data_IF_486414283289
#
_entry.id   IF_486414283289
#
_cell.length_a   1.000
_cell.length_b   1.000
_cell.length_c   1.000
_cell.angle_alpha   90.00
_cell.angle_beta   90.00
_cell.angle_gamma   90.00
#
_symmetry.space_group_name_H-M   'P 1'
#
loop_
_entity.id
_entity.type
_entity.pdbx_description
1 polymer ?
#
# COMPACT_ATOMS: atom_id res chain seq x y z
N UNK A 1 14.42 -5.33 -13.37
CA UNK A 1 13.25 -5.39 -13.73
C UNK A 1 12.09 -5.92 -13.46
N UNK A 2 12.18 -7.00 -13.61
CA UNK A 2 10.90 -7.90 -13.41
C UNK A 2 10.33 -8.19 -11.53
N UNK A 3 11.35 -7.98 -10.85
CA UNK A 3 11.18 -8.24 -9.22
C UNK A 3 10.48 -7.42 -8.71
N UNK A 4 10.17 -5.72 -9.26
CA UNK A 4 9.20 -4.87 -8.70
C UNK A 4 8.16 -5.04 -8.88
N UNK A 5 7.64 -4.94 -10.16
CA UNK A 5 6.05 -5.65 -10.49
C UNK A 5 5.67 -7.00 -9.47
N UNK A 6 6.47 -7.97 -9.36
CA UNK A 6 6.37 -8.95 -8.58
C UNK A 6 5.86 -9.11 -7.34
N UNK A 7 6.43 -8.25 -6.69
CA UNK A 7 5.92 -7.74 -5.29
C UNK A 7 5.09 -6.61 -5.24
N UNK A 8 5.38 -5.45 -5.73
CA UNK A 8 4.38 -4.10 -5.95
C UNK A 8 3.05 -4.88 -6.36
N UNK A 9 2.69 -5.67 -7.64
CA UNK A 9 0.94 -5.72 -7.65
C UNK A 9 0.36 -6.72 -6.77
N UNK A 10 1.21 -7.76 -6.18
CA UNK A 10 0.61 -8.30 -5.01
C UNK A 10 0.22 -7.34 -3.76
N UNK A 11 1.07 -6.78 -3.82
CA UNK A 11 0.84 -5.83 -2.47
C UNK A 11 0.23 -4.77 -2.65
N UNK A 12 -0.21 -4.46 -3.49
CA UNK A 12 -1.76 -2.88 -3.45
C UNK A 12 -2.96 -4.07 -3.94
N UNK A 13 -3.09 -5.33 -4.77
CA UNK A 13 -4.32 -6.37 -4.57
C UNK A 13 -4.61 -6.33 -3.13
N UNK A 14 -3.78 -6.98 -2.55
CA UNK A 14 -3.76 -7.54 -0.59
C UNK A 14 -3.88 -6.10 -0.17
N UNK A 15 -3.59 -5.20 0.15
CA UNK A 15 -3.82 -3.86 0.37
C UNK A 15 -4.99 -3.21 0.29
N UNK A 16 -5.71 -3.29 -0.92
CA UNK A 16 -7.17 -3.05 -1.37
C UNK A 16 -8.22 -4.10 -0.75
N UNK A 17 -7.92 -5.39 -0.55
CA UNK A 17 -8.27 -6.35 -0.42
C UNK A 17 -8.41 -6.30 1.83
N UNK A 18 -7.37 -5.87 2.41
CA UNK A 18 -6.84 -5.88 3.52
C UNK A 18 -7.92 -5.02 4.02
N UNK A 19 -7.95 -3.49 3.74
CA UNK A 19 -8.71 -2.23 4.20
C UNK A 19 -10.05 -2.39 3.76
N UNK A 20 -10.64 -3.12 2.41
CA UNK A 20 -11.89 -3.70 2.02
C UNK A 20 -12.36 -3.89 3.29
N UNK A 21 -11.43 -5.44 3.83
CA UNK A 21 -12.50 -6.21 4.65
C UNK A 21 -12.21 -5.24 6.72
N UNK A 22 -11.14 -4.58 6.10
CA UNK A 22 -11.27 -3.72 7.89
C UNK A 22 -13.00 -3.06 7.50
N UNK A 23 -12.98 -1.82 6.67
CA UNK A 23 -14.18 -1.54 6.17
C UNK A 23 -15.75 -2.22 6.40
N UNK A 24 -15.51 -3.32 5.92
CA UNK A 24 -16.47 -4.33 6.05
C UNK A 24 -16.72 -4.52 7.47
N UNK A 25 -15.94 -5.03 7.86
CA UNK A 25 -15.84 -5.50 9.52
C UNK A 25 -16.83 -4.29 10.37
N UNK A 26 -16.08 -3.30 10.07
CA UNK A 26 -16.58 -2.14 10.90
C UNK A 26 -18.18 -2.03 10.53
N UNK A 27 -18.78 -1.98 9.21
CA UNK A 27 -19.92 -1.80 8.83
C UNK A 27 -20.99 -2.81 9.04
N UNK A 28 -20.45 -3.83 9.30
CA UNK A 28 -21.13 -5.23 9.85
C UNK A 28 -20.90 -5.78 10.70
N UNK A 29 -20.11 -5.22 11.56
CA UNK A 29 -19.92 -6.25 12.78
C UNK A 29 -19.13 -7.26 13.22
N UNK A 30 -18.47 -7.95 11.71
CA UNK A 30 -17.99 -8.76 11.41
C UNK A 30 -16.54 -9.33 11.65
N UNK A 31 -16.34 -9.61 13.47
CA UNK A 31 -15.25 -10.10 13.62
C UNK A 31 -14.21 -11.02 12.77
N UNK A 32 -15.35 -12.04 12.46
CA UNK A 32 -13.96 -12.90 11.33
C UNK A 32 -13.46 -12.11 9.98
N UNK A 33 -14.04 -11.41 9.67
CA UNK A 33 -13.57 -10.67 8.68
C UNK A 33 -11.87 -9.55 9.37
N UNK A 34 -12.35 -8.80 10.27
CA UNK A 34 -11.26 -7.99 11.27
C UNK A 34 -9.90 -8.79 11.59
N UNK A 35 -10.68 -10.70 11.68
CA UNK A 35 -8.74 -11.36 12.13
C UNK A 35 -8.42 -11.78 10.66
N UNK A 36 -9.15 -11.83 9.37
CA UNK A 36 -8.65 -11.93 8.16
C UNK A 36 -7.83 -11.46 7.62
N UNK A 37 -8.54 -9.64 7.50
CA UNK A 37 -7.49 -8.39 7.95
C UNK A 37 -6.27 -8.10 8.44
N UNK A 38 -6.51 -8.88 9.46
CA UNK A 38 -5.53 -8.74 10.93
C UNK A 38 -4.58 -9.78 9.72
N UNK A 39 -4.25 -10.67 9.65
CA UNK A 39 -3.74 -11.79 9.17
C UNK A 39 -2.86 -11.44 7.70
N UNK A 40 -4.15 -11.22 7.03
CA UNK A 40 -3.73 -10.28 5.58
C UNK A 40 -2.91 -8.34 5.97
N UNK A 41 -3.15 -8.23 6.82
CA UNK A 41 -2.35 -7.11 6.78
C UNK A 41 -0.72 -7.68 7.35
N UNK A 42 -0.35 -8.82 7.90
CA UNK A 42 0.95 -9.15 8.36
C UNK A 42 1.10 -9.19 7.10
N UNK A 43 0.92 -10.08 6.17
CA UNK A 43 1.58 -10.75 4.98
C UNK A 43 1.58 -9.32 4.07
N UNK A 44 0.88 -8.20 3.82
CA UNK A 44 0.90 -6.61 3.27
C UNK A 44 2.11 -6.50 4.05
N UNK A 45 2.29 -6.05 5.24
CA UNK A 45 3.95 -5.55 5.89
C UNK A 45 4.84 -6.29 5.30
N UNK A 46 5.00 -7.31 5.01
CA UNK A 46 5.98 -7.75 4.89
C UNK A 46 5.90 -7.48 3.14
N UNK A 47 5.27 -7.56 2.26
CA UNK A 47 5.47 -7.77 0.78
C UNK A 47 5.54 -5.90 0.14
N UNK A 48 5.24 -5.09 1.28
CA UNK A 48 5.62 -3.62 1.51
C UNK A 48 6.99 -3.32 1.62
N UNK A 49 7.74 -3.97 2.22
CA UNK A 49 8.94 -3.97 2.38
C UNK A 49 9.68 -3.97 1.44
N UNK A 50 9.60 -5.80 0.73
CA UNK A 50 9.60 -5.90 -0.74
C UNK A 50 9.70 -5.36 -1.73
N UNK A 51 8.50 -4.53 -1.52
CA UNK A 51 8.19 -3.48 -2.89
C UNK A 51 9.05 -2.15 -2.87
N UNK A 52 9.14 -1.83 -1.57
CA UNK A 52 10.12 -0.40 -1.73
C UNK A 52 11.49 -0.51 -1.65
N UNK A 53 11.97 -2.33 -1.37
CA UNK A 53 13.36 -2.06 -1.22
C UNK A 53 13.61 -2.89 -2.99
N UNK A 54 12.92 -2.85 -3.74
CA UNK A 54 13.16 -3.60 -4.89
C UNK A 54 12.67 -1.79 -5.73
N UNK A 55 11.32 -0.87 -5.20
CA UNK A 55 11.57 0.15 -6.17
C UNK A 55 12.65 1.41 -5.84
N UNK A 56 13.24 1.05 -4.82
CA UNK A 56 14.24 1.93 -4.80
C UNK A 56 15.77 1.58 -6.35
N UNK A 57 15.51 0.20 -6.32
CA UNK A 57 16.52 -0.17 -7.78
C UNK A 57 15.92 0.23 -8.67
N UNK A 58 14.60 0.27 -9.44
CA UNK A 58 14.13 0.52 -10.60
C UNK A 58 14.30 2.10 -10.63
N UNK A 59 14.00 3.16 -9.15
CA UNK A 59 14.34 4.93 -9.30
C UNK A 59 15.99 5.15 -9.83
N UNK A 60 16.64 3.92 -9.47
CA UNK A 60 17.93 3.82 -10.01
C UNK A 60 17.89 4.29 -11.94
N UNK A 61 17.08 3.24 -12.78
CA UNK A 61 17.32 2.94 -13.87
C UNK A 61 17.49 4.08 -14.39
N UNK A 62 18.84 4.23 -15.35
CA UNK A 62 19.18 5.16 -16.11
C UNK A 62 17.79 6.09 -17.31
N UNK A 63 16.70 5.04 -17.71
CA UNK A 63 15.76 5.36 -18.44
C UNK A 63 14.77 6.52 -17.46
N UNK A 64 14.81 5.73 -16.14
CA UNK A 64 13.79 6.94 -15.12
C UNK A 64 14.72 8.34 -15.02
N UNK A 65 15.97 7.96 -14.63
CA UNK A 65 16.58 9.47 -14.17
C UNK A 65 16.77 10.31 -15.28
N UNK A 66 17.44 9.98 -16.88
CA UNK A 66 16.72 10.28 -17.33
C UNK A 66 15.89 11.85 -18.30
N UNK A 67 14.56 10.92 -17.42
CA UNK A 67 13.27 11.56 -17.57
C UNK A 67 12.84 12.58 -16.59
N UNK A 68 13.06 11.71 -15.26
CA UNK A 68 13.21 12.38 -14.28
C UNK A 68 14.52 12.74 -13.30
N UNK A 69 15.52 13.31 -13.66
CA UNK A 69 16.74 13.69 -12.66
C UNK A 69 17.08 13.88 -11.34
N UNK A 70 15.59 14.67 -10.93
CA UNK A 70 15.51 14.69 -9.50
C UNK A 70 14.90 13.93 -8.95
N UNK A 71 15.69 13.31 -7.60
CA UNK A 71 15.65 12.86 -6.39
C UNK A 71 14.15 13.05 -5.99
N UNK A 72 13.40 13.75 -6.00
CA UNK A 72 11.93 14.33 -5.61
C UNK A 72 10.91 14.45 -6.48
N UNK A 73 11.55 14.03 -7.76
CA UNK A 73 11.29 14.04 -8.85
C UNK A 73 10.15 13.31 -8.95
N UNK A 74 10.15 11.79 -8.92
CA UNK A 74 9.64 10.65 -9.03
C UNK A 74 8.59 10.42 -8.06
N UNK A 75 7.23 10.41 -8.19
CA UNK A 75 6.55 10.74 -6.96
C UNK A 75 5.64 9.69 -6.19
N UNK A 76 5.86 8.33 -7.29
CA UNK A 76 5.43 6.95 -7.15
C UNK A 76 6.24 6.01 -5.94
N UNK A 77 7.83 6.38 -5.84
CA UNK A 77 8.34 6.26 -5.06
C UNK A 77 7.86 6.54 -3.48
N UNK A 78 7.60 7.88 -3.32
CA UNK A 78 7.56 8.55 -2.13
C UNK A 78 5.72 8.18 -1.40
N UNK A 79 4.97 7.69 -2.69
CA UNK A 79 3.51 7.09 -2.71
C UNK A 79 3.59 5.68 -2.45
N UNK A 80 4.66 5.09 -2.54
CA UNK A 80 4.74 3.57 -2.05
C UNK A 80 5.68 3.36 -0.70
N UNK A 81 6.32 4.45 -0.41
CA UNK A 81 7.23 4.71 1.05
C UNK A 81 5.79 5.24 2.23
N UNK A 82 4.98 5.78 1.51
CA UNK A 82 3.93 6.43 2.68
C UNK A 82 2.75 5.35 2.53
N UNK A 83 2.52 4.88 1.43
CA UNK A 83 1.87 3.71 1.82
C UNK A 83 2.38 2.18 2.85
N UNK A 84 3.54 1.90 2.76
CA UNK A 84 4.34 1.72 3.93
C UNK A 84 4.27 1.84 5.01
N UNK A 85 4.65 3.14 5.41
CA UNK A 85 4.10 3.25 6.74
C UNK A 85 3.40 3.67 7.21
N UNK A 86 2.08 4.20 6.41
CA UNK A 86 0.86 4.14 6.84
C UNK A 86 0.08 2.29 6.78
N UNK A 87 0.53 1.80 6.08
CA UNK A 87 0.08 -0.16 6.48
C UNK A 87 0.67 0.02 7.76
N UNK A 88 1.67 0.49 8.32
CA UNK A 88 2.47 -0.30 9.28
C UNK A 88 1.81 0.32 10.65
N UNK A 89 1.49 1.85 10.22
CA UNK A 89 1.03 2.02 11.71
C UNK A 89 -0.61 2.19 12.00
N UNK A 90 -1.28 2.15 10.85
CA UNK A 90 -2.77 1.06 10.75
C UNK A 90 -2.76 0.19 11.54
N UNK A 91 -1.45 -1.03 11.23
CA UNK A 91 -1.76 -2.31 11.72
C UNK A 91 -1.23 -2.29 12.78
N UNK A 92 -0.34 -1.64 13.58
CA UNK A 92 0.11 -1.27 15.11
C UNK A 92 -1.25 -0.87 15.70
N UNK A 93 -2.35 -0.20 15.19
CA UNK A 93 -3.05 0.47 15.43
C UNK A 93 -4.26 -0.95 15.34
N UNK A 94 -4.75 -1.49 14.55
CA UNK A 94 -5.85 -2.57 14.37
C UNK A 94 -4.92 -3.73 14.98
N UNK A 95 -4.08 -3.75 15.18
CA UNK A 95 -3.70 -4.96 16.29
C UNK A 95 -3.63 -4.59 17.99
N UNK A 96 -3.48 -3.44 18.48
CA UNK A 96 -3.25 -3.28 19.58
C UNK A 96 -5.00 -2.80 20.09
N UNK A 97 -5.43 -2.15 19.34
CA UNK A 97 -6.85 -1.66 19.92
C UNK A 97 -8.28 -1.92 18.85
N UNK A 98 -8.32 -4.02 19.35
CA UNK A 98 -9.20 -4.80 19.33
C UNK A 98 -10.44 -4.04 19.05
N UNK A 99 -10.77 -3.25 20.55
CA UNK A 99 -12.23 -2.94 20.65
C UNK A 99 -12.66 -1.25 20.91
N UNK A 100 -10.95 -0.65 19.88
CA UNK A 100 -11.72 0.85 20.23
C UNK A 100 -12.46 1.43 19.12
N UNK A 101 -12.67 2.89 19.33
CA UNK A 101 -13.84 3.38 18.50
C UNK A 101 -14.09 3.39 17.19
N UNK A 102 -15.06 2.39 17.18
CA UNK A 102 -15.66 2.11 15.50
C UNK A 102 -15.17 3.57 14.41
N UNK A 103 -15.40 4.60 14.91
CA UNK A 103 -15.57 6.05 13.99
C UNK A 103 -13.89 6.35 13.76
N UNK A 104 -13.02 5.97 14.37
CA UNK A 104 -11.42 6.20 13.75
C UNK A 104 -10.81 4.86 13.30
N UNK A 105 -11.80 3.96 13.55
CA UNK A 105 -11.25 2.33 12.83
C UNK A 105 -11.54 2.13 11.44
N UNK A 106 -12.63 3.08 10.87
CA UNK A 106 -13.64 3.17 9.59
C UNK A 106 -12.34 4.29 9.05
N UNK A 107 -12.31 5.49 9.88
CA UNK A 107 -11.82 6.40 8.49
C UNK A 107 -10.47 6.23 8.67
N UNK A 108 -9.59 5.28 9.24
CA UNK A 108 -8.15 4.95 8.97
C UNK A 108 -8.15 3.99 7.97
N UNK A 109 -9.28 3.13 7.70
CA UNK A 109 -9.30 1.79 6.93
C UNK A 109 -9.37 2.56 5.06
N UNK A 110 -10.71 3.68 5.45
CA UNK A 110 -11.14 3.91 4.21
C UNK A 110 -10.18 5.05 3.82
N UNK A 111 -9.00 5.47 4.63
CA UNK A 111 -7.85 6.49 4.32
C UNK A 111 -7.11 5.39 3.51
N UNK A 112 -6.09 4.06 4.28
CA UNK A 112 -5.57 2.85 3.70
C UNK A 112 -6.53 2.77 2.62
N UNK A 113 -7.58 2.54 2.16
CA UNK A 113 -7.92 2.63 0.73
C UNK A 113 -7.68 3.25 -0.31
N UNK A 114 -7.36 4.58 0.12
CA UNK A 114 -7.56 5.69 -0.62
C UNK A 114 -6.13 5.79 -1.00
N UNK A 115 -5.56 5.71 -0.31
CA UNK A 115 -4.08 5.66 -0.25
C UNK A 115 -3.11 4.48 -1.07
N UNK A 116 -4.22 3.54 -1.28
CA UNK A 116 -3.47 2.24 -2.28
C UNK A 116 -4.24 2.71 -3.43
N UNK A 117 -5.45 3.32 -3.83
CA UNK A 117 -6.03 3.48 -5.43
C UNK A 117 -4.83 4.84 -5.69
N UNK A 118 -4.67 5.86 -4.72
CA UNK A 118 -3.62 6.57 -5.58
C UNK A 118 -2.89 5.78 -6.12
N UNK A 119 -1.54 5.11 -5.01
CA UNK A 119 -0.39 4.61 -5.74
C UNK A 119 -0.91 3.42 -6.91
N UNK A 120 -2.08 2.63 -6.88
CA UNK A 120 -2.23 2.20 -8.07
C UNK A 120 -2.37 2.85 -9.08
N UNK A 121 -3.11 4.13 -9.01
CA UNK A 121 -3.38 4.81 -10.36
C UNK A 121 -1.94 5.19 -10.76
N UNK A 122 -1.04 6.02 -9.91
CA UNK A 122 -0.01 6.52 -9.93
C UNK A 122 1.32 5.57 -10.84
N UNK A 123 0.78 4.46 -10.09
CA UNK A 123 1.82 3.18 -10.58
C UNK A 123 1.57 2.99 -12.24
N UNK A 124 0.33 2.97 -12.76
CA UNK A 124 -0.16 2.85 -13.83
C UNK A 124 0.21 3.38 -14.70
N UNK A 125 0.08 4.84 -14.27
CA UNK A 125 0.01 6.23 -15.41
C UNK A 125 1.65 6.63 -15.92
N UNK A 126 2.55 5.91 -14.18
CA UNK A 126 4.07 5.67 -14.86
C UNK A 126 4.43 4.63 -15.87
N UNK A 127 3.88 3.57 -15.72
CA UNK A 127 3.70 2.71 -16.35
C UNK A 127 3.33 3.24 -18.26
N UNK A 128 2.59 4.09 -18.54
CA UNK A 128 2.21 4.48 -19.80
C UNK A 128 3.24 5.34 -20.13
N UNK A 129 3.95 6.03 -19.45
CA UNK A 129 4.42 7.34 -19.23
C UNK A 129 6.25 6.90 -20.02
N UNK A 130 6.48 5.67 -19.41
CA UNK A 130 7.75 5.71 -19.36
C UNK A 130 7.90 4.24 -19.92
N UNK A 131 7.36 3.34 -19.90
CA UNK A 131 7.24 1.74 -20.67
C UNK A 131 6.05 1.78 -21.36
N UNK A 132 5.44 2.68 -22.28
CA UNK A 132 5.06 1.88 -23.47
C UNK A 132 6.22 1.96 -24.45
#
# INVERSE_FOLDING_TARGET
MILHPLFSYPAILLAIAVFSMYILSFLFGRNDLRRYALYGHVILSVLLIFTVIFGFKVASNPLVVSKMPFLWGFPHKWNGIFLTVFSFLSFIYFWLKTESSRKVGIILALLGLLVVLFQFITGWMLRLVFFS
#
